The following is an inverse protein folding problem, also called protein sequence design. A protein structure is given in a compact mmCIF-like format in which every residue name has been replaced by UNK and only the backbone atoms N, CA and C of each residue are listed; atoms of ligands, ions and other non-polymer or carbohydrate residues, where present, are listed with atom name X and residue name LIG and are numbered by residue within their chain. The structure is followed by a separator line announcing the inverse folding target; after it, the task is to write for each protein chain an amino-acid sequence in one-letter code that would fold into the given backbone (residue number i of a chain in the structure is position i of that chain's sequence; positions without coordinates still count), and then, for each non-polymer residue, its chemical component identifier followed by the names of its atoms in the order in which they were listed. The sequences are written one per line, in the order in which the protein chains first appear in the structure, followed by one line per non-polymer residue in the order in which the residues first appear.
data_IF_633223631433
#
_entry.id   IF_633223631433
#
_cell.length_a   1.000
_cell.length_b   1.000
_cell.length_c   1.000
_cell.angle_alpha   90.00
_cell.angle_beta   90.00
_cell.angle_gamma   90.00
#
_symmetry.space_group_name_H-M   'P 1'
#
loop_
_entity.id
_entity.type
_entity.pdbx_description
1 polymer ?
#
# COMPACT_ATOMS: atom_id res chain seq x y z
N UNK A 1 -29.82 -10.07 -0.51
CA UNK A 1 -29.22 -8.65 -0.41
C UNK A 1 -28.37 -8.32 -2.09
N UNK A 2 -26.96 -8.98 -2.34
CA UNK A 2 -26.62 -8.98 -3.54
C UNK A 2 -26.87 -9.69 -4.66
N UNK A 3 -28.29 -10.86 -4.33
CA UNK A 3 -28.11 -11.63 -5.96
C UNK A 3 -27.54 -12.57 -6.52
N UNK A 4 -26.42 -12.65 -5.53
CA UNK A 4 -25.38 -13.70 -6.30
C UNK A 4 -24.26 -12.72 -6.60
N UNK A 5 -24.40 -11.85 -6.63
CA UNK A 5 -23.16 -10.83 -7.42
C UNK A 5 -22.21 -9.97 -5.85
N UNK A 6 -21.22 -10.20 -6.42
CA UNK A 6 -20.48 -9.53 -5.54
C UNK A 6 -20.47 -8.10 -5.81
N UNK A 7 -20.88 -6.74 -4.65
CA UNK A 7 -20.95 -5.84 -4.88
C UNK A 7 -19.56 -5.13 -5.43
N UNK A 8 -19.87 -3.50 -5.72
CA UNK A 8 -18.91 -2.79 -6.72
C UNK A 8 -19.17 -1.71 -5.52
N UNK A 9 -19.72 -1.03 -4.55
CA UNK A 9 -19.78 0.09 -3.44
C UNK A 9 -18.95 -0.72 -2.28
N UNK A 10 -18.22 0.51 -2.23
CA UNK A 10 -17.18 0.28 -0.93
C UNK A 10 -18.15 -0.37 0.29
N UNK A 11 -19.05 0.65 0.56
CA UNK A 11 -20.05 0.24 1.87
C UNK A 11 -20.56 -1.09 1.68
N UNK A 12 -20.82 -1.51 0.50
CA UNK A 12 -21.74 -3.01 0.38
C UNK A 12 -20.78 -3.78 0.56
N UNK A 13 -19.68 -3.75 0.07
CA UNK A 13 -18.74 -4.92 0.41
C UNK A 13 -17.95 -4.70 1.63
N UNK A 14 -18.15 -4.17 2.70
CA UNK A 14 -17.90 -3.71 3.85
C UNK A 14 -18.86 -4.51 5.09
N UNK A 15 -19.88 -4.84 4.55
CA UNK A 15 -20.82 -5.27 5.15
C UNK A 15 -20.57 -6.96 4.89
N UNK A 16 -20.19 -7.41 4.27
CA UNK A 16 -19.74 -8.97 4.13
C UNK A 16 -18.77 -9.36 4.94
N UNK A 17 -19.27 -10.50 5.84
CA UNK A 17 -18.33 -10.75 7.12
C UNK A 17 -16.98 -11.51 6.56
N UNK A 18 -16.04 -10.79 7.24
CA UNK A 18 -14.56 -11.24 6.82
C UNK A 18 -14.05 -10.40 6.28
N UNK A 19 -14.66 -9.46 5.08
CA UNK A 19 -14.34 -8.24 4.30
C UNK A 19 -14.32 -7.23 5.16
N UNK A 20 -12.88 -6.99 5.34
CA UNK A 20 -12.35 -5.33 6.02
C UNK A 20 -11.65 -4.57 4.68
N UNK A 21 -11.68 -3.11 4.95
CA UNK A 21 -11.17 -2.15 3.86
C UNK A 21 -9.67 -3.00 3.21
N UNK A 22 -9.02 -3.37 3.43
CA UNK A 22 -7.71 -3.99 2.76
C UNK A 22 -8.75 -5.02 1.51
N UNK A 23 -9.08 -5.81 1.99
CA UNK A 23 -10.35 -6.54 1.01
C UNK A 23 -11.03 -6.51 0.06
N UNK A 24 -11.74 -5.41 0.64
CA UNK A 24 -13.09 -4.50 -0.14
C UNK A 24 -11.82 -3.59 -1.26
N UNK A 25 -11.03 -2.61 -0.95
CA UNK A 25 -10.06 -2.23 -1.79
C UNK A 25 -9.68 -3.48 -3.12
N UNK A 26 -8.74 -4.50 -2.64
CA UNK A 26 -8.19 -5.69 -3.14
C UNK A 26 -9.07 -5.97 -4.22
N UNK A 27 -10.64 -6.23 -4.53
CA UNK A 27 -11.59 -6.54 -4.78
C UNK A 27 -12.31 -5.71 -5.52
N UNK A 28 -12.14 -4.60 -5.64
CA UNK A 28 -12.53 -3.42 -6.47
C UNK A 28 -11.96 -3.09 -7.44
N UNK A 29 -10.49 -3.26 -7.39
CA UNK A 29 -9.02 -2.86 -8.15
C UNK A 29 -9.41 -4.07 -8.87
N UNK A 30 -9.42 -5.59 -8.36
CA UNK A 30 -8.79 -6.10 -9.65
C UNK A 30 -10.23 -6.94 -10.04
N UNK A 31 -10.92 -6.95 -9.81
CA UNK A 31 -12.07 -7.84 -10.25
C UNK A 31 -13.00 -6.57 -11.27
N UNK A 32 -12.91 -5.51 -10.84
CA UNK A 32 -14.17 -4.26 -11.53
C UNK A 32 -12.73 -3.37 -11.54
N UNK A 33 -11.77 -2.70 -11.74
CA UNK A 33 -11.01 -2.10 -12.36
C UNK A 33 -11.19 -0.71 -11.59
N UNK A 34 -11.63 -0.68 -10.37
CA UNK A 34 -12.57 0.45 -9.43
C UNK A 34 -11.01 0.61 -8.35
N UNK A 35 -10.03 1.97 -8.71
CA UNK A 35 -9.45 2.29 -7.62
C UNK A 35 -10.09 2.97 -6.65
N UNK A 36 -10.72 2.24 -5.16
CA UNK A 36 -11.50 3.13 -4.77
C UNK A 36 -10.34 3.69 -3.26
N UNK A 37 -9.07 2.90 -3.18
CA UNK A 37 -8.17 3.46 -1.94
C UNK A 37 -6.59 2.71 -2.35
N UNK A 38 -5.54 3.05 -1.34
CA UNK A 38 -4.48 2.38 -1.79
C UNK A 38 -4.36 1.53 -0.62
N UNK A 39 -4.16 0.10 -1.23
CA UNK A 39 -4.27 -1.27 -0.27
C UNK A 39 -2.67 -1.22 0.91
N UNK A 40 -3.03 -0.83 1.93
CA UNK A 40 -1.95 -0.73 3.04
C UNK A 40 -1.80 -2.17 3.83
N UNK A 41 -0.63 -2.56 3.38
CA UNK A 41 -0.62 -4.04 4.11
C UNK A 41 1.21 -3.47 5.00
N UNK A 42 1.37 -4.81 5.63
CA UNK A 42 2.65 -4.62 6.46
C UNK A 42 4.22 -3.73 5.65
N UNK A 43 3.93 -4.18 4.42
CA UNK A 43 5.26 -3.60 3.66
C UNK A 43 4.89 -2.35 3.45
N UNK A 44 3.88 -1.68 2.52
CA UNK A 44 3.35 -0.60 1.94
C UNK A 44 3.68 0.54 3.27
N UNK A 45 2.66 -0.13 4.75
CA UNK A 45 3.25 0.81 6.40
C UNK A 45 4.24 0.73 6.43
N UNK A 46 5.62 0.17 5.90
CA UNK A 46 6.98 0.39 6.83
C UNK A 46 7.82 1.08 5.65
N UNK A 47 7.15 0.43 4.55
CA UNK A 47 8.17 1.40 3.10
C UNK A 47 7.88 2.86 3.19
N UNK A 48 6.22 2.89 3.12
CA UNK A 48 6.06 4.51 2.89
C UNK A 48 6.57 5.40 4.41
N UNK A 49 6.71 4.72 5.38
CA UNK A 49 7.10 5.72 6.66
C UNK A 49 8.68 5.75 6.53
N UNK A 50 9.27 5.01 5.78
CA UNK A 50 10.63 4.91 5.59
C UNK A 50 11.22 5.63 4.72
N UNK A 51 9.84 6.15 3.62
CA UNK A 51 10.25 6.60 2.21
C UNK A 51 10.29 8.48 2.66
N UNK A 52 9.53 8.37 4.01
CA UNK A 52 8.65 9.60 4.58
C UNK A 52 7.47 10.14 4.15
N UNK A 53 6.84 9.45 3.61
CA UNK A 53 5.19 9.92 2.79
C UNK A 53 4.49 9.84 3.83
N UNK A 54 4.59 9.54 5.04
CA UNK A 54 3.78 9.32 5.96
C UNK A 54 4.28 9.38 7.58
N UNK A 55 4.03 10.27 8.59
CA UNK A 55 3.84 10.13 9.65
C UNK A 55 3.46 9.20 10.67
N UNK A 56 2.20 8.56 9.74
CA UNK A 56 0.82 7.64 10.73
C UNK A 56 1.41 5.80 10.41
N UNK A 57 0.76 5.87 11.71
CA UNK A 57 0.86 4.45 11.84
C UNK A 57 -0.24 3.14 11.60
N UNK A 58 -1.47 4.11 11.31
CA UNK A 58 -2.85 3.28 11.66
C UNK A 58 -3.00 3.18 9.60
N UNK A 59 -3.41 2.23 9.43
CA UNK A 59 -3.55 1.71 7.81
C UNK A 59 -4.47 2.31 7.27
N UNK A 60 -5.73 3.42 7.72
CA UNK A 60 -6.46 3.98 7.34
C UNK A 60 -5.59 5.78 6.99
N UNK A 61 -4.98 6.22 7.80
CA UNK A 61 -4.64 7.49 8.04
C UNK A 61 -3.47 6.99 6.89
N UNK A 62 -2.70 6.31 7.04
CA UNK A 62 -1.89 5.91 5.66
C UNK A 62 -1.97 5.93 4.50
N UNK A 63 -3.04 5.48 4.07
CA UNK A 63 -4.16 5.29 2.95
C UNK A 63 -4.68 6.76 2.46
N UNK A 64 -5.25 7.41 3.28
CA UNK A 64 -5.48 9.05 3.15
C UNK A 64 -4.54 9.74 2.72
N UNK A 65 -3.31 9.80 3.55
CA UNK A 65 -2.26 10.43 2.88
C UNK A 65 -1.43 9.85 1.38
N UNK A 66 -1.21 8.88 1.09
CA UNK A 66 -1.25 8.42 0.24
C UNK A 66 -1.88 8.42 -1.51
N UNK A 67 -3.38 8.74 -1.10
CA UNK A 67 -4.51 8.73 -1.98
C UNK A 67 -4.25 10.37 -2.45
N UNK A 68 -3.89 11.04 -1.23
CA UNK A 68 -3.49 12.75 -1.85
C UNK A 68 -2.19 12.99 -2.75
N UNK A 69 -1.40 12.41 -2.55
CA UNK A 69 -0.24 12.28 -3.25
C UNK A 69 0.30 11.65 -4.28
N UNK A 70 -0.97 10.43 -4.20
CA UNK A 70 -0.22 9.36 -5.68
C UNK A 70 -1.81 9.74 -6.68
N UNK A 71 -1.59 9.71 -7.88
CA UNK A 71 -2.61 9.61 -9.34
C UNK A 71 -3.40 8.44 -8.57
N UNK A 72 -4.67 9.00 -9.29
CA UNK A 72 -5.82 7.54 -8.43
C UNK A 72 -5.16 6.06 -9.21
N UNK A 73 -4.59 6.48 -10.66
CA UNK A 73 -4.77 5.14 -11.93
C UNK A 73 -3.36 4.74 -11.17
N UNK A 74 -2.80 5.19 -10.21
CA UNK A 74 -1.24 4.09 -9.78
C UNK A 74 -1.63 3.61 -8.37
N UNK A 75 -2.70 3.83 -8.15
CA UNK A 75 -2.97 3.52 -6.55
C UNK A 75 -2.60 1.84 -5.88
N UNK A 76 -2.93 1.17 -6.73
CA UNK A 76 -2.95 -0.23 -7.14
C UNK A 76 -1.52 -0.70 -7.41
N UNK A 77 -0.94 -0.16 -8.57
CA UNK A 77 0.06 -0.86 -8.83
C UNK A 77 1.50 -0.39 -7.74
N UNK A 78 0.93 0.79 -6.93
CA UNK A 78 2.10 1.42 -6.01
C UNK A 78 1.89 0.83 -5.02
N UNK A 79 0.99 0.25 -4.35
CA UNK A 79 0.88 -0.85 -3.46
C UNK A 79 1.80 -2.28 -3.86
N UNK A 80 1.87 -2.75 -4.77
CA UNK A 80 2.44 -3.96 -5.50
C UNK A 80 3.84 -3.49 -6.09
N UNK A 81 4.00 -2.28 -6.25
CA UNK A 81 5.67 -1.92 -6.29
C UNK A 81 6.21 -2.03 -4.67
N UNK A 82 5.71 -1.51 -4.23
CA UNK A 82 6.54 -1.58 -2.37
C UNK A 82 6.08 -2.85 -1.74
N UNK A 83 5.27 -3.77 -1.74
CA UNK A 83 5.60 -4.77 -1.79
C UNK A 83 6.31 -5.96 -2.07
N UNK A 84 6.49 -5.69 -3.39
CA UNK A 84 7.56 -6.39 -4.48
C UNK A 84 9.21 -5.93 -3.33
N UNK A 85 8.93 -4.69 -3.91
CA UNK A 85 10.49 -4.31 -3.31
C UNK A 85 10.80 -4.18 -1.62
N UNK A 86 9.86 -4.50 -0.86
CA UNK A 86 9.81 -4.82 0.74
C UNK A 86 10.11 -5.91 0.83
N UNK A 87 10.09 -7.10 -0.24
CA UNK A 87 9.83 -8.56 0.02
C UNK A 87 11.97 -8.49 -0.90
N UNK A 88 12.14 -7.70 -1.85
CA UNK A 88 13.54 -8.30 -2.36
C UNK A 88 14.69 -7.18 -1.81
N UNK A 89 14.14 -5.95 -1.18
CA UNK A 89 15.36 -5.26 -1.12
C UNK A 89 15.04 -4.64 0.41
N UNK A 90 14.14 -4.15 0.87
CA UNK A 90 13.73 -3.32 1.55
C UNK A 90 13.06 -3.57 2.95
N UNK A 91 13.93 -4.57 2.69
CA UNK A 91 14.00 -5.88 4.40
C UNK A 91 13.46 -5.59 5.45
N UNK A 92 12.64 -5.89 6.41
CA UNK A 92 12.15 -5.22 7.71
C UNK A 92 13.42 -5.45 8.45
N UNK A 93 14.01 -6.15 9.11
CA UNK A 93 15.61 -6.13 9.54
C UNK A 93 16.24 -5.29 9.31
N UNK A 94 17.11 -6.04 7.86
CA UNK A 94 18.26 -5.62 7.20
C UNK A 94 17.70 -5.54 6.03
N UNK A 95 17.62 -4.03 5.49
CA UNK A 95 17.26 -3.44 4.07
C UNK A 95 18.70 -3.32 3.62
N UNK A 96 18.93 -3.86 2.17
CA UNK A 96 19.69 -3.94 1.25
C UNK A 96 19.95 -2.28 0.85
N UNK A 97 20.00 -1.27 1.44
CA UNK A 97 20.58 -0.35 0.83
C UNK A 97 21.48 0.37 -0.02
N UNK A 98 22.64 -0.45 -0.08
CA UNK A 98 23.14 -0.09 -1.09
C UNK A 98 23.12 -0.72 -2.67
N UNK A 99 21.89 -1.89 -2.79
CA UNK A 99 21.50 -2.18 -4.02
C UNK A 99 19.76 -1.72 -4.12
N UNK A 100 19.17 -0.60 -3.29
CA UNK A 100 17.86 0.08 -3.24
C UNK A 100 18.20 1.36 -4.48
N UNK A 101 17.48 1.58 -5.38
CA UNK A 101 16.99 2.54 -6.49
C UNK A 101 16.65 3.27 -5.95
N UNK A 102 16.37 3.90 -4.81
CA UNK A 102 15.82 4.66 -4.07
C UNK A 102 16.22 5.13 -2.77
N UNK A 103 17.81 4.99 -2.84
CA UNK A 103 18.33 5.24 -1.69
C UNK A 103 18.84 6.70 -1.65
N UNK A 104 18.75 7.35 -3.18
CA UNK A 104 19.21 8.98 -2.98
C UNK A 104 18.01 9.95 -2.45
N UNK A 105 16.84 9.13 -2.69
CA UNK A 105 15.19 9.95 -2.13
C UNK A 105 15.34 9.00 -0.92
N UNK A 106 15.72 8.35 -0.16
CA UNK A 106 15.61 7.59 1.40
C UNK A 106 15.83 8.30 2.20
N UNK A 107 15.09 8.69 3.12
CA UNK A 107 15.67 9.55 4.34
C UNK A 107 16.12 8.38 5.57
N UNK A 108 16.02 7.76 5.09
CA UNK A 108 15.85 6.12 6.34
C UNK A 108 16.90 5.25 5.40
N UNK A 109 17.43 5.66 4.57
CA UNK A 109 18.85 5.14 4.01
C UNK A 109 19.90 4.63 4.79
N UNK A 110 20.82 3.38 5.19
CA UNK A 110 21.14 2.81 6.00
C UNK A 110 22.50 2.48 5.31
N UNK A 111 23.22 3.63 4.88
CA UNK A 111 24.60 3.23 4.00
C UNK A 111 26.33 3.13 4.75
N UNK A 112 26.49 2.28 4.28
CA UNK A 112 28.33 2.28 5.67
C UNK A 112 28.74 3.32 5.12
N UNK A 113 29.32 4.40 6.01
CA UNK A 113 29.88 4.82 5.99
C UNK A 113 32.04 4.60 5.07
N UNK A 114 31.94 5.28 4.35
CA UNK A 114 33.06 4.79 3.74
C UNK A 114 34.49 5.20 4.50
#
# INVERSE_FOLDING_TARGET
KFNGEVPQRMEELLELPGVARKTANVVSAHAYGINQGVTVDTHVKRLTRRLGLTEHQDPIRIERDLIRLLPQEDWENWSIRLIYHGRAICKARKPECNACILVDLCPSADLPEE
#
